data_IF_865616138794
#
_entry.id   IF_865616138794
#
_cell.length_a   1.000
_cell.length_b   1.000
_cell.length_c   1.000
_cell.angle_alpha   90.00
_cell.angle_beta   90.00
_cell.angle_gamma   90.00
#
_symmetry.space_group_name_H-M   'P 1'
#
loop_
_entity.id
_entity.type
_entity.pdbx_description
1 polymer ?
#
# COMPACT_ATOMS: atom_id res chain seq x y z
N UNK A 1 -12.49 9.20 25.00
CA UNK A 1 -11.11 9.53 25.38
C UNK A 1 -9.79 9.37 24.34
N UNK A 2 -8.20 9.88 25.51
CA UNK A 2 -7.26 9.66 24.48
C UNK A 2 -7.56 8.19 23.76
N UNK A 3 -7.06 7.12 24.85
CA UNK A 3 -6.97 5.70 24.40
C UNK A 3 -8.17 4.99 22.84
N UNK A 4 -8.96 6.47 23.34
CA UNK A 4 -10.01 5.62 22.30
C UNK A 4 -9.74 6.34 20.49
N UNK A 5 -9.33 7.69 20.89
CA UNK A 5 -9.06 8.17 19.24
C UNK A 5 -7.57 7.74 18.72
N UNK A 6 -6.72 7.26 19.91
CA UNK A 6 -5.42 7.12 19.36
C UNK A 6 -5.16 5.79 18.99
N UNK A 7 -6.34 4.64 19.83
CA UNK A 7 -5.93 2.97 19.93
C UNK A 7 -7.31 2.41 19.23
N UNK A 8 -8.20 3.35 19.37
CA UNK A 8 -10.15 2.69 19.20
C UNK A 8 -10.07 1.39 20.50
N UNK A 9 -9.81 2.03 21.89
CA UNK A 9 -9.62 1.13 23.02
C UNK A 9 -9.22 0.08 22.81
N UNK A 10 -8.28 -0.28 21.47
CA UNK A 10 -7.71 -1.40 21.48
C UNK A 10 -9.13 -3.19 21.05
N UNK A 11 -9.88 -2.23 20.10
CA UNK A 11 -10.88 -3.16 20.05
C UNK A 11 -10.82 -3.78 18.48
N UNK A 12 -9.78 -3.79 17.92
CA UNK A 12 -9.73 -3.91 16.41
C UNK A 12 -9.75 -5.52 16.44
N UNK A 13 -11.17 -6.13 15.58
CA UNK A 13 -11.27 -7.70 15.56
C UNK A 13 -10.58 -8.06 14.26
N UNK A 14 -10.02 -9.47 14.06
CA UNK A 14 -9.32 -9.76 12.71
C UNK A 14 -8.88 -9.27 11.65
N UNK A 15 -10.17 -8.99 11.25
CA UNK A 15 -10.66 -8.36 9.79
C UNK A 15 -9.75 -6.96 9.79
N UNK A 16 -10.78 -6.23 10.36
CA UNK A 16 -10.21 -4.63 10.19
C UNK A 16 -8.93 -4.35 10.95
N UNK A 17 -8.08 -5.47 11.94
CA UNK A 17 -6.55 -5.15 12.13
C UNK A 17 -5.84 -6.13 11.34
N UNK A 18 -6.50 -7.04 10.13
CA UNK A 18 -5.43 -7.07 8.93
C UNK A 18 -5.77 -6.40 7.39
N UNK A 19 -7.03 -5.78 7.69
CA UNK A 19 -7.20 -5.27 5.94
C UNK A 19 -6.63 -3.47 6.39
N UNK A 20 -7.22 -3.52 7.52
CA UNK A 20 -6.56 -2.06 7.85
C UNK A 20 -4.71 -2.02 7.66
N UNK A 21 -3.65 -2.67 8.33
CA UNK A 21 -2.38 -2.66 8.31
C UNK A 21 -1.98 -2.80 7.19
N UNK A 22 -2.82 -3.69 6.27
CA UNK A 22 -2.20 -3.72 4.71
C UNK A 22 -2.63 -2.47 3.86
N UNK A 23 -4.13 -1.77 3.78
CA UNK A 23 -4.42 -0.72 3.34
C UNK A 23 -3.66 0.33 3.73
N UNK A 24 -3.07 0.44 4.91
CA UNK A 24 -2.40 1.22 5.21
C UNK A 24 -1.06 1.04 5.10
N UNK A 25 -0.37 0.88 4.46
CA UNK A 25 0.66 0.18 3.67
C UNK A 25 0.89 0.21 2.28
N UNK A 26 0.12 0.09 1.49
CA UNK A 26 0.16 -0.12 0.47
C UNK A 26 -0.48 0.96 -0.73
N UNK A 27 0.29 2.39 -0.31
CA UNK A 27 -0.24 3.80 -0.35
C UNK A 27 -0.89 3.41 -2.62
N UNK A 28 -0.67 4.64 -2.83
CA UNK A 28 -0.84 4.93 -4.30
C UNK A 28 0.01 3.97 -5.36
N UNK A 29 1.31 3.44 -4.50
CA UNK A 29 2.45 2.82 -5.31
C UNK A 29 2.04 1.57 -5.48
N UNK A 30 0.88 1.11 -5.25
CA UNK A 30 0.68 -0.96 -5.27
C UNK A 30 -0.11 -0.40 -6.16
N UNK A 31 -0.97 0.51 -7.12
CA UNK A 31 -1.42 0.80 -8.34
C UNK A 31 -1.24 1.48 -9.32
N UNK A 32 -0.03 2.05 -9.06
CA UNK A 32 0.72 2.60 -9.89
C UNK A 32 2.06 2.27 -9.88
N UNK A 33 2.63 2.58 -9.56
CA UNK A 33 4.34 2.33 -8.86
C UNK A 33 5.01 0.77 -9.40
N UNK A 34 3.63 0.15 -8.54
CA UNK A 34 4.72 -1.15 -8.82
C UNK A 34 4.20 -1.97 -10.26
N UNK A 35 3.05 -1.63 -10.72
CA UNK A 35 2.64 -2.20 -12.29
C UNK A 35 3.72 -0.99 -12.77
N UNK A 36 3.52 0.19 -13.11
CA UNK A 36 4.71 1.06 -13.76
C UNK A 36 6.04 0.34 -13.76
N UNK A 37 6.61 -0.14 -12.89
CA UNK A 37 7.91 -0.53 -12.70
C UNK A 37 7.66 -2.15 -13.92
N UNK A 38 6.92 -2.81 -12.88
CA UNK A 38 7.20 -3.80 -13.72
C UNK A 38 6.95 -3.93 -15.46
N UNK A 39 6.11 -3.08 -15.67
CA UNK A 39 5.91 -2.56 -16.96
C UNK A 39 7.30 -2.39 -17.87
N UNK A 40 7.85 -1.53 -17.35
CA UNK A 40 9.11 -1.11 -18.08
C UNK A 40 10.26 -2.06 -17.78
N UNK A 41 10.07 -2.78 -16.63
CA UNK A 41 11.50 -3.79 -16.42
C UNK A 41 11.09 -5.37 -16.52
N UNK A 42 9.56 -5.61 -16.90
CA UNK A 42 9.41 -7.06 -16.96
C UNK A 42 9.32 -7.93 -15.63
N UNK A 43 8.79 -8.79 -15.03
CA UNK A 43 9.00 -9.49 -14.10
C UNK A 43 10.56 -9.16 -12.73
N UNK A 44 12.12 -8.93 -13.16
CA UNK A 44 12.46 -8.64 -12.86
C UNK A 44 12.66 -7.59 -11.74
N UNK A 45 11.62 -6.72 -11.56
CA UNK A 45 10.71 -5.72 -10.81
C UNK A 45 9.86 -6.84 -9.30
N UNK A 46 9.47 -7.96 -10.05
CA UNK A 46 8.46 -8.41 -9.10
C UNK A 46 9.54 -9.14 -7.64
N UNK A 47 11.09 -9.32 -7.76
CA UNK A 47 11.48 -8.99 -6.48
C UNK A 47 10.97 -8.12 -4.95
N UNK A 48 11.01 -7.35 -5.52
CA UNK A 48 10.07 -6.26 -4.54
C UNK A 48 9.05 -6.52 -3.88
N UNK A 49 8.02 -7.43 -4.42
CA UNK A 49 6.46 -7.63 -4.20
C UNK A 49 6.96 -8.90 -3.32
N UNK A 50 8.41 -10.06 -3.52
CA UNK A 50 8.48 -10.87 -3.05
C UNK A 50 9.26 -10.74 -1.34
N UNK A 51 9.57 -9.78 -1.38
CA UNK A 51 10.61 -8.93 -0.43
C UNK A 51 9.39 -8.50 0.54
N UNK A 52 8.47 -7.63 -0.25
CA UNK A 52 7.61 -6.98 0.68
C UNK A 52 6.58 -8.26 1.39
N UNK A 53 6.19 -9.32 0.99
CA UNK A 53 5.53 -10.47 1.43
C UNK A 53 6.33 -11.13 2.38
N UNK A 54 7.45 -11.38 2.00
CA UNK A 54 8.28 -11.83 3.14
C UNK A 54 8.43 -11.02 4.55
N UNK A 55 8.39 -10.18 4.34
CA UNK A 55 8.93 -9.00 5.34
C UNK A 55 7.51 -9.07 6.28
N UNK A 56 6.42 -8.95 5.98
CA UNK A 56 5.21 -8.62 6.34
C UNK A 56 4.74 -9.79 7.06
N UNK A 57 4.69 -11.12 6.33
CA UNK A 57 4.78 -12.51 7.05
C UNK A 57 5.60 -12.44 8.22
N UNK A 58 6.88 -12.10 8.01
CA UNK A 58 7.95 -12.34 9.29
C UNK A 58 7.31 -10.96 10.36
N UNK A 59 7.19 -10.27 10.41
CA UNK A 59 6.37 -9.08 11.00
C UNK A 59 5.25 -9.69 11.71
N UNK A 60 4.20 -10.00 11.18
CA UNK A 60 2.89 -10.45 11.46
C UNK A 60 3.27 -11.80 12.46
N UNK A 61 4.34 -12.32 12.21
CA UNK A 61 4.80 -13.60 12.88
C UNK A 61 5.56 -13.43 13.83
N UNK A 62 6.65 -12.83 14.14
CA UNK A 62 7.55 -12.41 15.44
C UNK A 62 7.25 -11.60 16.37
N UNK A 63 6.43 -10.10 15.30
CA UNK A 63 6.60 -8.80 16.21
C UNK A 63 5.07 -8.56 16.24
N UNK A 64 3.64 -8.53 15.60
CA UNK A 64 2.27 -8.70 15.90
C UNK A 64 2.14 -9.04 17.66
N UNK A 65 2.41 -10.31 17.71
CA UNK A 65 1.77 -10.73 18.52
C UNK A 65 2.59 -10.33 20.23
N UNK A 66 3.98 -10.26 20.26
CA UNK A 66 5.26 -9.79 21.33
C UNK A 66 4.47 -8.41 21.38
N UNK A 67 4.36 -7.13 20.06
CA UNK A 67 3.90 -5.57 20.14
C UNK A 67 2.66 -5.86 21.02
N UNK A 68 1.61 -6.53 21.07
CA UNK A 68 0.33 -6.37 21.20
C UNK A 68 0.53 -6.78 22.76
N UNK A 69 0.76 -7.99 23.58
CA UNK A 69 1.54 -8.24 24.62
C UNK A 69 2.21 -7.31 25.29
N UNK A 70 3.16 -6.78 25.13
CA UNK A 70 4.49 -6.12 25.63
C UNK A 70 3.65 -4.20 25.81
N UNK A 71 3.02 -4.10 24.69
CA UNK A 71 2.68 -2.60 24.63
C UNK A 71 1.33 -2.51 25.83
N UNK A 72 0.47 -3.47 26.40
CA UNK A 72 -0.86 -3.54 27.21
C UNK A 72 0.30 -3.85 28.53
N UNK A 73 1.64 -4.56 28.59
CA UNK A 73 1.97 -4.85 30.07
C UNK A 73 2.75 -3.48 30.43
N UNK A 74 3.52 -2.95 29.73
CA UNK A 74 4.16 -2.12 30.05
C UNK A 74 3.65 -0.54 30.07
N UNK A 75 2.81 -0.21 30.97
CA UNK A 75 2.46 0.85 31.31
C UNK A 75 1.28 1.22 30.83
N UNK A 76 0.66 0.21 29.65
CA UNK A 76 -0.63 0.57 28.83
C UNK A 76 0.06 1.64 27.30
N UNK A 77 1.08 1.58 26.89
CA UNK A 77 1.91 2.39 26.48
C UNK A 77 0.74 2.54 24.82
N UNK A 78 0.72 3.90 24.56
CA UNK A 78 -0.89 3.94 23.20
C UNK A 78 0.29 4.30 22.47
N UNK A 79 1.79 4.69 22.94
CA UNK A 79 2.30 5.18 21.15
C UNK A 79 3.25 4.31 21.03
N UNK A 80 4.14 4.13 19.86
CA UNK A 80 5.99 3.13 20.05
C UNK A 80 6.76 4.33 20.72
N UNK A 81 6.95 5.69 20.53
CA UNK A 81 7.52 6.14 21.96
C UNK A 81 7.82 5.95 22.92
N UNK A 82 6.19 6.07 23.23
CA UNK A 82 5.56 5.85 25.10
C UNK A 82 6.39 4.03 25.25
N UNK A 83 6.20 3.22 24.07
CA UNK A 83 6.23 1.70 24.10
C UNK A 83 7.95 1.66 24.80
N UNK A 84 8.89 2.31 23.84
CA UNK A 84 10.32 1.98 23.87
C UNK A 84 10.62 3.15 25.42
N UNK A 85 9.86 4.13 25.12
CA UNK A 85 10.55 4.40 26.76
C UNK A 85 9.99 3.53 28.10
N UNK A 86 8.87 3.14 28.17
CA UNK A 86 8.27 2.32 29.01
C UNK A 86 9.02 1.22 29.04
N UNK A 87 9.50 0.08 27.86
CA UNK A 87 10.09 -0.78 27.55
C UNK A 87 11.96 -1.06 28.11
N UNK A 88 12.27 0.13 28.21
CA UNK A 88 13.68 0.25 28.26
C UNK A 88 13.90 1.41 29.68
N UNK A 89 13.25 1.40 30.59
CA UNK A 89 12.58 2.33 31.33
C UNK A 89 13.54 3.31 31.31
N UNK A 90 13.35 4.05 30.30
CA UNK A 90 14.28 5.36 30.47
C UNK A 90 13.79 6.52 30.60
N UNK A 91 14.41 6.92 32.03
CA UNK A 91 14.11 7.89 32.76
C UNK A 91 14.82 9.11 32.10
N UNK A 92 15.28 9.50 31.27
CA UNK A 92 16.09 10.39 30.89
C UNK A 92 14.81 10.98 29.46
N UNK A 93 13.92 10.26 28.78
CA UNK A 93 13.05 10.68 28.04
C UNK A 93 13.54 10.80 26.68
N UNK A 94 14.71 10.42 26.05
CA UNK A 94 15.83 10.58 24.97
C UNK A 94 15.26 9.54 24.18
N UNK A 95 14.86 8.46 24.58
CA UNK A 95 14.40 7.37 23.34
C UNK A 95 12.94 7.57 23.12
N UNK A 96 11.94 8.50 23.95
CA UNK A 96 10.68 8.99 23.05
C UNK A 96 10.57 10.41 22.22
N UNK A 97 11.92 11.56 22.49
CA UNK A 97 12.35 12.15 21.73
C UNK A 97 12.73 11.75 20.85
N UNK A 98 13.43 10.81 20.47
CA UNK A 98 14.21 10.60 19.20
C UNK A 98 13.39 10.13 18.83
N UNK A 99 12.53 9.09 18.96
CA UNK A 99 11.68 8.28 18.28
C UNK A 99 10.62 8.85 17.71
N UNK A 100 9.91 9.96 18.46
CA UNK A 100 8.87 11.06 17.97
C UNK A 100 9.55 11.50 17.11
N UNK A 101 10.89 12.48 17.07
CA UNK A 101 11.53 13.27 15.67
C UNK A 101 11.49 12.61 14.66
N UNK A 102 12.16 11.05 14.97
CA UNK A 102 12.57 10.53 13.53
C UNK A 102 11.34 10.25 13.08
N UNK A 103 10.12 9.86 13.84
CA UNK A 103 8.49 9.96 13.11
C UNK A 103 8.17 10.88 12.22
N UNK A 104 8.21 11.83 13.41
CA UNK A 104 7.34 13.53 12.64
C UNK A 104 8.60 13.79 11.57
N UNK A 105 9.73 13.78 11.14
CA UNK A 105 10.17 14.25 10.04
C UNK A 105 10.16 13.40 8.97
N UNK A 106 10.22 11.74 8.81
CA UNK A 106 9.93 10.93 8.05
C UNK A 106 8.70 10.96 7.69
N UNK A 107 7.81 10.94 8.50
CA UNK A 107 6.22 10.82 8.05
C UNK A 107 5.77 12.11 7.47
N UNK A 108 6.31 12.95 7.72
CA UNK A 108 6.26 14.67 7.69
C UNK A 108 6.34 14.27 5.70
N UNK A 109 7.60 13.91 5.25
CA UNK A 109 7.79 13.84 4.35
C UNK A 109 7.04 13.01 3.29
N UNK A 110 6.73 11.97 3.90
CA UNK A 110 6.18 10.57 3.51
C UNK A 110 4.19 11.22 3.19
N UNK A 111 3.69 12.06 4.18
CA UNK A 111 2.70 12.72 4.05
C UNK A 111 2.69 13.77 2.64
N UNK A 112 3.53 14.31 2.37
CA UNK A 112 3.64 15.53 1.23
C UNK A 112 3.64 14.49 0.26
N UNK A 113 4.52 13.42 -0.27
CA UNK A 113 4.63 12.74 -0.97
C UNK A 113 3.07 12.18 -1.07
N UNK A 114 2.23 11.25 -0.52
CA UNK A 114 0.90 11.15 -0.44
C UNK A 114 -0.42 12.35 -1.06
N UNK A 115 -0.03 13.73 -0.61
CA UNK A 115 -0.30 14.53 -1.17
C UNK A 115 -0.22 14.55 -2.38
N UNK A 116 0.87 15.14 -2.42
CA UNK A 116 1.42 15.52 -3.83
C UNK A 116 0.82 14.23 -5.39
N UNK A 117 1.17 13.13 -4.79
CA UNK A 117 0.18 12.05 -5.44
C UNK A 117 -1.29 11.95 -5.59
N UNK A 118 -1.60 12.10 -4.69
CA UNK A 118 -3.23 12.14 -4.83
C UNK A 118 -3.57 13.69 -5.40
N UNK A 119 -3.04 15.15 -6.02
CA UNK A 119 -3.33 15.79 -6.65
C UNK A 119 -3.00 15.72 -8.08
N UNK A 120 -1.86 14.50 -8.19
CA UNK A 120 -1.63 14.11 -9.36
C UNK A 120 -2.68 13.36 -9.99
N UNK A 121 -3.14 12.37 -9.41
CA UNK A 121 -4.35 11.53 -9.56
C UNK A 121 -5.40 12.98 -9.85
N UNK A 122 -6.10 13.50 -8.99
CA UNK A 122 -7.01 14.48 -9.44
C UNK A 122 -6.80 15.48 -10.96
N UNK A 123 -5.90 15.66 -10.41
CA UNK A 123 -5.56 16.37 -12.32
C UNK A 123 -5.76 15.21 -13.36
N UNK A 124 -5.51 13.97 -13.32
CA UNK A 124 -5.63 13.33 -14.42
C UNK A 124 -6.65 12.66 -14.51
N UNK A 125 -7.99 12.30 -13.64
CA UNK A 125 -8.98 11.76 -13.62
C UNK A 125 -9.87 13.19 -13.80
N UNK A 126 -9.80 14.04 -13.36
CA UNK A 126 -10.99 15.33 -13.60
C UNK A 126 -10.59 16.07 -13.58
N UNK A 127 -9.24 16.41 -14.85
CA UNK A 127 -8.60 17.48 -15.31
C UNK A 127 -8.89 18.81 -14.17
N UNK A 128 -8.68 18.57 -13.06
CA UNK A 128 -8.77 19.65 -11.96
C UNK A 128 -7.51 20.21 -11.94
N UNK A 129 -7.15 22.12 -11.83
CA UNK A 129 -5.80 22.10 -11.65
C UNK A 129 -5.38 21.43 -9.99
N UNK A 130 -4.03 21.44 -10.65
CA UNK A 130 -3.11 20.97 -9.18
C UNK A 130 -3.21 21.60 -8.33
N UNK A 131 -3.24 22.84 -8.01
CA UNK A 131 -3.63 23.12 -6.72
C UNK A 131 -4.58 23.24 -6.11
N UNK A 132 -5.92 22.94 -7.00
CA UNK A 132 -7.07 22.88 -6.20
C UNK A 132 -7.31 21.53 -5.66
N UNK A 133 -6.59 20.91 -6.89
CA UNK A 133 -6.63 19.56 -6.47
C UNK A 133 -5.67 18.75 -5.32
N UNK A 134 -4.57 19.83 -4.62
CA UNK A 134 -3.88 19.45 -3.67
C UNK A 134 -4.49 19.60 -2.20
N UNK A 135 -5.11 21.56 -2.29
CA UNK A 135 -5.97 21.87 -1.46
C UNK A 135 -7.21 20.26 -1.26
N UNK A 136 -8.08 20.27 -2.22
CA UNK A 136 -9.53 19.29 -1.89
C UNK A 136 -8.89 18.28 -1.39
N UNK A 137 -7.87 17.40 -1.98
CA UNK A 137 -7.38 15.99 -1.44
C UNK A 137 -6.88 16.12 0.02
N UNK A 138 -5.85 17.07 0.31
CA UNK A 138 -5.49 17.03 1.79
C UNK A 138 -6.56 17.73 2.38
N UNK A 139 -7.37 18.49 2.63
CA UNK A 139 -9.09 18.96 3.17
C UNK A 139 -9.45 18.29 3.46
N UNK A 140 -9.81 17.26 2.42
CA UNK A 140 -10.61 16.01 2.63
C UNK A 140 -10.09 15.01 3.99
N UNK A 141 -8.92 14.31 3.59
CA UNK A 141 -8.10 13.61 4.00
C UNK A 141 -8.31 13.87 5.62
N UNK A 142 -7.71 15.24 6.05
CA UNK A 142 -7.48 15.73 7.51
C UNK A 142 -8.62 15.48 8.19
N UNK A 143 -10.10 16.53 7.11
CA UNK A 143 -11.05 16.05 7.80
C UNK A 143 -11.71 14.95 8.57
N UNK A 144 -12.06 14.24 7.68
CA UNK A 144 -12.38 12.65 8.51
C UNK A 144 -11.13 11.73 9.65
N UNK A 145 -10.13 11.88 9.29
CA UNK A 145 -8.99 11.72 10.33
C UNK A 145 -9.74 12.70 11.73
N UNK A 146 -9.40 13.71 11.70
CA UNK A 146 -9.64 15.05 12.79
C UNK A 146 -11.08 14.62 13.68
N UNK A 147 -11.56 14.14 12.65
CA UNK A 147 -13.22 13.97 13.45
C UNK A 147 -13.12 12.74 14.30
N UNK A 148 -12.83 11.19 13.38
CA UNK A 148 -12.94 9.66 13.06
C UNK A 148 -12.08 9.50 14.08
N UNK A 149 -10.85 10.01 14.29
CA UNK A 149 -9.86 9.08 14.82
C UNK A 149 -9.52 7.92 14.08
N UNK A 150 -8.76 6.68 15.06
CA UNK A 150 -8.51 5.41 14.87
C UNK A 150 -9.23 4.72 14.23
N UNK A 151 -10.25 4.70 15.29
CA UNK A 151 -11.61 3.52 14.11
C UNK A 151 -12.10 3.90 13.53
N UNK A 152 -12.39 5.29 12.91
CA UNK A 152 -12.96 5.76 11.64
C UNK A 152 -11.77 5.71 10.52
N UNK A 153 -10.33 5.77 10.74
CA UNK A 153 -9.51 5.30 9.61
C UNK A 153 -9.33 3.78 9.67
N UNK A 154 -9.50 3.25 10.77
CA UNK A 154 -9.31 1.42 10.35
C UNK A 154 -10.64 1.11 9.60
N UNK A 155 -11.49 1.62 10.39
CA UNK A 155 -12.60 1.01 8.96
C UNK A 155 -12.87 1.63 7.62
N UNK A 156 -12.39 3.13 7.72
CA UNK A 156 -12.19 3.01 5.99
C UNK A 156 -11.23 2.43 5.06
N UNK A 157 -10.05 1.95 5.89
CA UNK A 157 -8.95 1.35 5.45
C UNK A 157 -9.57 -0.03 4.98
N UNK A 158 -10.67 -0.43 5.76
CA UNK A 158 -11.18 -1.93 5.61
C UNK A 158 -11.75 -1.90 3.81
N UNK A 159 -12.42 -1.30 4.10
CA UNK A 159 -13.49 -0.46 2.64
C UNK A 159 -12.10 -0.34 2.02
N UNK A 160 -12.14 0.44 1.65
CA UNK A 160 -10.68 0.65 1.04
C UNK A 160 -10.02 -0.75 0.41
N UNK A 161 -9.56 -1.39 1.17
CA UNK A 161 -8.78 -2.57 1.01
C UNK A 161 -9.65 -3.64 0.03
N UNK A 162 -11.02 -3.66 0.25
CA UNK A 162 -11.99 -4.55 -0.51
C UNK A 162 -11.96 -3.91 -1.42
N UNK A 163 -12.00 -2.61 -1.99
CA UNK A 163 -11.88 -2.09 -3.44
C UNK A 163 -11.04 -2.13 -4.02
N UNK A 164 -9.42 -1.87 -3.29
CA UNK A 164 -8.17 -2.42 -3.86
C UNK A 164 -7.91 -3.82 -4.09
N UNK A 165 -8.00 -5.03 -3.82
CA UNK A 165 -8.15 -6.11 -3.98
C UNK A 165 -9.20 -6.20 -5.13
N UNK A 166 -10.35 -5.95 -5.04
CA UNK A 166 -10.80 -5.64 -6.34
C UNK A 166 -10.54 -5.60 -7.64
N UNK A 167 -10.30 -4.09 -8.05
CA UNK A 167 -9.75 -3.57 -8.65
C UNK A 167 -8.09 -4.24 -9.27
N UNK A 168 -7.14 -4.89 -8.48
CA UNK A 168 -6.09 -5.52 -8.64
C UNK A 168 -6.67 -6.98 -9.35
N UNK A 169 -7.44 -7.83 -8.57
CA UNK A 169 -8.03 -8.96 -9.27
C UNK A 169 -8.51 -8.88 -11.24
N UNK A 170 -9.67 -7.57 -11.42
CA UNK A 170 -10.37 -7.85 -12.25
C UNK A 170 -9.67 -6.81 -13.79
N UNK A 171 -8.79 -5.49 -13.16
CA UNK A 171 -8.01 -5.40 -14.20
C UNK A 171 -6.88 -6.49 -14.41
N UNK A 172 -6.12 -7.23 -14.34
CA UNK A 172 -5.26 -7.96 -14.90
C UNK A 172 -6.32 -9.36 -15.79
N UNK A 173 -6.98 -9.27 -15.11
CA UNK A 173 -8.17 -10.30 -16.16
C UNK A 173 -8.48 -9.97 -17.02
N UNK A 174 -9.24 -8.85 -16.96
CA UNK A 174 -9.57 -8.26 -18.62
C UNK A 174 -8.46 -7.57 -19.40
N UNK A 175 -7.25 -7.39 -19.32
CA UNK A 175 -6.07 -7.69 -19.55
C UNK A 175 -5.95 -8.87 -20.52
N UNK A 176 -5.74 -9.88 -20.01
CA UNK A 176 -5.78 -11.44 -20.40
C UNK A 176 -6.65 -11.60 -21.09
N UNK A 177 -8.16 -11.24 -21.04
CA UNK A 177 -9.08 -11.62 -21.97
C UNK A 177 -9.31 -10.80 -22.87
N UNK A 178 -9.26 -9.65 -23.29
CA UNK A 178 -8.86 -8.68 -23.83
C UNK A 178 -7.67 -9.20 -25.04
N UNK A 179 -6.98 -9.64 -24.92
CA UNK A 179 -5.17 -10.33 -25.82
C UNK A 179 -5.72 -11.21 -25.89
N UNK A 180 -6.90 -12.41 -25.86
CA UNK A 180 -7.33 -13.91 -26.49
C UNK A 180 -6.31 -14.43 -25.56
N UNK A 181 -6.41 -14.22 -23.70
CA UNK A 181 -5.50 -15.40 -22.89
C UNK A 181 -4.24 -15.25 -22.72
N UNK A 182 -3.94 -16.00 -21.48
CA UNK A 182 -2.30 -15.86 -21.54
C UNK A 182 -1.37 -16.25 -22.42
N UNK A 183 -1.77 -17.43 -23.43
CA UNK A 183 -0.32 -17.73 -24.22
C UNK A 183 -0.75 -16.58 -25.17
N UNK A 184 -1.47 -15.97 -25.65
CA UNK A 184 -1.70 -14.72 -26.84
C UNK A 184 -0.71 -13.68 -26.04
N UNK A 185 -0.95 -13.29 -24.96
CA UNK A 185 0.16 -12.06 -24.10
C UNK A 185 1.55 -12.53 -24.00
N UNK A 186 1.34 -13.85 -23.79
CA UNK A 186 2.72 -14.08 -23.39
C UNK A 186 3.50 -14.29 -24.91
N UNK A 187 3.24 -14.22 -25.77
CA UNK A 187 3.87 -14.39 -27.19
C UNK A 187 4.10 -12.66 -27.43
N UNK A 188 3.25 -12.09 -27.62
CA UNK A 188 3.11 -10.50 -27.44
C UNK A 188 4.37 -9.92 -26.62
N UNK A 189 4.16 -10.24 -25.28
CA UNK A 189 5.10 -9.87 -24.62
C UNK A 189 6.76 -10.06 -24.51
N UNK A 190 7.36 -11.47 -24.96
CA UNK A 190 7.99 -12.23 -25.78
C UNK A 190 8.69 -11.00 -26.74
N UNK A 191 8.02 -10.58 -27.58
CA UNK A 191 8.32 -10.20 -28.91
C UNK A 191 8.55 -8.61 -28.31
N UNK A 192 7.38 -7.66 -27.95
CA UNK A 192 7.58 -6.82 -27.24
C UNK A 192 8.53 -6.42 -26.56
N UNK A 193 9.27 -7.11 -25.31
CA UNK A 193 10.26 -7.18 -24.56
C UNK A 193 10.98 -8.19 -24.02
N UNK A 194 11.87 -8.69 -25.19
CA UNK A 194 12.63 -9.61 -24.80
C UNK A 194 13.28 -9.94 -23.51
N UNK A 195 13.38 -11.20 -22.83
CA UNK A 195 13.57 -10.98 -21.58
C UNK A 195 12.66 -10.56 -19.78
N UNK A 196 11.27 -10.13 -20.52
CA UNK A 196 10.24 -10.01 -19.53
C UNK A 196 9.91 -10.73 -18.70
N UNK A 197 10.50 -11.73 -19.16
CA UNK A 197 9.95 -13.44 -18.60
C UNK A 197 11.06 -13.70 -17.32
N UNK A 198 12.27 -13.08 -17.37
CA UNK A 198 13.29 -13.44 -17.16
C UNK A 198 13.51 -12.50 -15.60
N UNK A 199 13.27 -13.10 -14.52
CA UNK A 199 13.16 -12.61 -12.71
C UNK A 199 14.62 -12.27 -12.81
N UNK A 200 15.52 -12.30 -13.27
CA UNK A 200 17.17 -12.01 -13.29
C UNK A 200 17.95 -11.06 -14.22
N UNK A 201 17.00 -10.90 -15.22
CA UNK A 201 17.50 -9.87 -16.00
C UNK A 201 18.05 -8.57 -15.52
N UNK A 202 19.40 -8.52 -16.47
CA UNK A 202 19.99 -7.09 -15.44
C UNK A 202 19.99 -6.87 -14.32
N UNK A 203 19.71 -7.54 -13.63
CA UNK A 203 20.17 -7.41 -11.95
C UNK A 203 21.13 -8.43 -11.71
N UNK A 204 21.61 -7.77 -10.91
CA UNK A 204 22.90 -8.68 -9.82
C UNK A 204 22.69 -8.67 -8.71
N UNK A 205 23.24 -9.80 -7.49
CA UNK A 205 22.34 -10.30 -6.39
C UNK A 205 22.83 -9.20 -5.71
N UNK A 206 23.39 -7.84 -5.58
CA UNK A 206 23.30 -6.75 -4.67
C UNK A 206 21.93 -5.75 -5.00
N UNK A 207 21.65 -5.80 -6.61
CA UNK A 207 20.11 -5.38 -7.06
C UNK A 207 19.02 -6.59 -6.45
N UNK A 208 18.76 -7.46 -6.47
CA UNK A 208 17.95 -8.51 -5.85
C UNK A 208 17.97 -8.54 -4.36
N UNK A 209 18.62 -8.11 -4.04
CA UNK A 209 18.79 -8.04 -2.46
C UNK A 209 18.37 -6.56 -1.69
N UNK A 210 18.42 -5.39 -2.58
CA UNK A 210 18.01 -4.06 -2.51
C UNK A 210 16.38 -4.01 -2.60
N UNK A 211 15.70 -4.72 -3.32
CA UNK A 211 14.53 -5.27 -3.74
C UNK A 211 13.77 -6.01 -2.90
N UNK A 212 14.33 -6.93 -2.39
CA UNK A 212 14.24 -7.47 -1.42
C UNK A 212 13.83 -7.45 0.19
N UNK A 213 15.17 -6.17 0.13
CA UNK A 213 15.38 -5.55 1.57
C UNK A 213 14.54 -4.28 1.89
N UNK A 214 13.51 -4.20 0.75
CA UNK A 214 12.15 -3.47 1.15
C UNK A 214 11.38 -4.09 2.19
N UNK A 215 10.99 -5.42 1.91
CA UNK A 215 10.64 -6.14 3.43
C UNK A 215 10.86 -5.67 5.11
N UNK A 216 12.08 -5.13 4.63
CA UNK A 216 12.62 -4.76 6.19
C UNK A 216 12.25 -3.67 6.63
N UNK A 217 11.35 -2.54 6.17
CA UNK A 217 10.55 -1.23 6.11
C UNK A 217 9.46 -1.98 7.06
N UNK A 218 8.63 -3.28 7.20
CA UNK A 218 7.29 -3.55 7.48
C UNK A 218 8.03 -3.51 9.73
N UNK A 219 9.55 -3.77 10.10
CA UNK A 219 9.84 -3.77 11.28
C UNK A 219 9.94 -2.27 12.09
N UNK A 220 9.37 -1.59 11.10
CA UNK A 220 9.89 0.32 11.79
C UNK A 220 8.63 0.85 11.12
N UNK A 221 7.86 0.82 10.69
CA UNK A 221 6.73 1.31 10.22
C UNK A 221 5.61 2.03 11.29
N UNK A 222 5.42 2.65 11.74
CA UNK A 222 4.44 2.91 13.00
C UNK A 222 3.12 2.50 12.75
N UNK A 223 2.68 3.25 11.47
CA UNK A 223 1.42 2.79 11.32
C UNK A 223 0.76 1.51 10.85
N UNK A 224 1.76 0.67 10.28
CA UNK A 224 1.51 -0.93 10.34
C UNK A 224 1.41 -1.31 12.15
N UNK A 225 2.04 -1.22 13.08
CA UNK A 225 2.72 -1.60 13.89
C UNK A 225 1.65 -1.50 15.31
N UNK A 226 0.89 0.12 14.78
CA UNK A 226 -0.27 0.57 15.78
C UNK A 226 -1.53 -0.46 15.08
N UNK A 227 -1.87 -0.91 14.12
CA UNK A 227 -2.74 -1.59 14.13
C UNK A 227 -2.48 -3.15 14.91
N UNK A 228 -1.38 -4.09 15.24
CA UNK A 228 -1.02 -4.94 16.02
C UNK A 228 -1.29 -4.40 17.48
N UNK A 229 -1.00 -3.47 17.80
CA UNK A 229 -0.67 -2.87 19.17
C UNK A 229 -2.63 -3.01 19.80
N UNK A 230 -3.30 -2.14 18.37
CA UNK A 230 -5.17 -1.70 18.47
C UNK A 230 -5.82 -3.46 18.54
N UNK A 231 -5.06 -4.31 18.33
CA UNK A 231 -5.99 -5.51 17.98
C UNK A 231 -6.74 -6.02 19.47
N UNK A 232 -7.98 -6.86 19.39
CA UNK A 232 -8.32 -6.78 20.47
C UNK A 232 -8.02 -7.76 21.62
N UNK A 233 -7.28 -8.82 21.01
CA UNK A 233 -6.52 -9.91 21.70
C UNK A 233 -5.12 -10.34 20.80
N UNK A 234 -4.31 -11.07 21.40
CA UNK A 234 -3.47 -11.78 21.03
C UNK A 234 -3.73 -12.87 20.20
N UNK A 235 -5.56 -13.25 20.61
CA UNK A 235 -5.94 -14.79 19.87
C UNK A 235 -6.68 -14.41 18.78
N UNK A 236 -6.59 -12.82 18.43
CA UNK A 236 -6.95 -12.30 16.93
C UNK A 236 -5.30 -12.49 15.81
N UNK A 237 -4.70 -12.16 16.48
CA UNK A 237 -3.41 -11.69 15.39
C UNK A 237 -2.78 -13.33 14.95
N UNK A 238 -3.59 -14.20 14.56
CA UNK A 238 -2.76 -15.66 13.75
C UNK A 238 -4.58 -15.17 12.68
N UNK A 239 -5.48 -15.42 13.19
CA UNK A 239 -6.44 -15.12 12.00
C UNK A 239 -6.34 -14.24 11.18
N UNK A 240 -6.39 -12.39 11.74
CA UNK A 240 -5.26 -11.31 10.91
C UNK A 240 -4.61 -11.70 10.38
N UNK A 241 -3.45 -12.45 10.90
CA UNK A 241 -2.56 -12.43 9.37
C UNK A 241 -2.85 -13.54 8.40
N UNK A 242 -3.70 -14.45 8.13
CA UNK A 242 -4.43 -15.41 7.21
C UNK A 242 -4.65 -14.57 6.24
N UNK A 243 -5.65 -13.29 7.15
CA UNK A 243 -6.57 -12.83 6.24
C UNK A 243 -5.22 -11.32 5.02
N UNK A 244 -4.61 -10.31 6.55
CA UNK A 244 -3.43 -9.99 5.83
C UNK A 244 -2.56 -10.66 4.86
N UNK A 245 -2.03 -11.86 4.90
CA UNK A 245 -1.39 -12.21 4.05
C UNK A 245 -1.90 -12.80 2.82
N UNK A 246 -3.46 -13.30 2.90
CA UNK A 246 -4.04 -14.07 1.32
C UNK A 246 -4.17 -12.43 0.94
N UNK A 247 -4.94 -11.07 1.41
CA UNK A 247 -5.09 -10.40 0.95
C UNK A 247 -3.62 -9.49 0.34
N UNK A 248 -2.83 -9.53 0.52
CA UNK A 248 -1.53 -8.93 0.28
C UNK A 248 -0.85 -9.22 -0.53
N UNK A 249 -0.79 -10.77 -0.77
CA UNK A 249 -0.32 -11.74 -1.99
C UNK A 249 -1.16 -11.69 -3.25
N UNK A 250 -2.56 -11.67 -3.05
CA UNK A 250 -3.61 -11.26 -3.98
C UNK A 250 -3.04 -9.79 -4.92
N UNK A 251 -2.98 -8.51 -3.75
CA UNK A 251 -2.77 -7.41 -4.37
C UNK A 251 -1.62 -7.21 -4.84
N UNK A 252 -0.70 -7.48 -4.37
CA UNK A 252 1.03 -7.52 -5.28
C UNK A 252 1.05 -8.68 -6.70
N UNK A 253 0.48 -9.90 -6.54
CA UNK A 253 0.51 -10.22 -7.46
C UNK A 253 -0.63 -9.79 -8.75
N UNK A 254 -1.66 -8.94 -8.31
CA UNK A 254 -2.23 -8.52 -9.02
C UNK A 254 -1.68 -6.81 -9.97
N UNK A 255 -1.48 -6.62 -9.23
CA UNK A 255 0.01 -5.25 -9.46
C UNK A 255 1.15 -5.79 -10.67
N UNK A 256 1.49 -6.93 -9.92
CA UNK A 256 2.71 -7.25 -11.10
C UNK A 256 1.62 -7.56 -12.31
N UNK A 257 0.94 -8.51 -12.37
CA UNK A 257 0.20 -9.02 -13.60
C UNK A 257 -0.54 -8.25 -14.23
N UNK A 258 -0.75 -6.76 -13.92
CA UNK A 258 -1.27 -5.32 -14.26
C UNK A 258 -0.42 -4.85 -15.39
N UNK A 259 0.97 -4.92 -14.58
CA UNK A 259 2.07 -4.12 -15.27
C UNK A 259 2.57 -5.64 -16.40
N UNK A 260 2.83 -6.56 -15.83
CA UNK A 260 3.10 -7.52 -17.38
C UNK A 260 2.63 -8.25 -17.90
N UNK A 261 1.26 -8.23 -18.00
CA UNK A 261 -0.01 -8.05 -18.93
C UNK A 261 -0.01 -7.10 -19.77
N UNK A 262 0.22 -5.89 -19.37
CA UNK A 262 0.20 -4.51 -19.88
C UNK A 262 0.99 -4.46 -21.16
N UNK A 263 2.44 -4.65 -20.88
CA UNK A 263 3.22 -5.54 -21.77
C UNK A 263 2.87 -5.63 -23.31
N UNK A 264 2.02 -6.72 -23.11
CA UNK A 264 1.23 -7.45 -24.14
C UNK A 264 0.02 -6.13 -24.33
N UNK A 265 -0.39 -6.03 -24.00
CA UNK A 265 -2.04 -4.86 -24.52
C UNK A 265 -1.07 -3.64 -25.31
N UNK A 266 -0.76 -2.87 -24.45
CA UNK A 266 -0.13 -1.87 -25.45
C UNK A 266 1.04 -1.71 -26.05
N UNK A 267 1.85 -2.93 -26.16
CA UNK A 267 2.71 -3.20 -27.57
C UNK A 267 1.90 -4.23 -28.36
N UNK A 268 0.75 -4.30 -28.35
CA UNK A 268 -0.28 -5.24 -29.70
C UNK A 268 -1.15 -3.61 -30.06
N UNK A 269 -1.18 -2.61 -29.27
CA UNK A 269 -1.77 -1.19 -29.86
C UNK A 269 -0.77 -0.14 -29.41
N UNK A 270 0.16 0.10 -30.46
CA UNK A 270 0.72 0.87 -30.27
C UNK A 270 0.33 2.62 -30.56
N UNK A 271 -0.71 2.80 -31.15
CA UNK A 271 -1.59 3.37 -31.14
C UNK A 271 -2.27 4.62 -30.41
N UNK A 272 -2.45 3.94 -28.89
CA UNK A 272 -2.90 4.06 -27.98
C UNK A 272 -1.52 4.18 -26.83
N UNK A 273 -0.58 3.52 -26.77
CA UNK A 273 0.36 3.35 -26.34
C UNK A 273 1.21 4.54 -25.66
N UNK A 274 0.93 5.86 -26.28
CA UNK A 274 2.01 7.03 -25.94
C UNK A 274 1.62 7.85 -24.57
N UNK A 275 0.45 7.35 -23.76
CA UNK A 275 0.42 7.84 -22.88
C UNK A 275 0.84 7.00 -21.72
N UNK A 276 1.16 5.71 -21.85
CA UNK A 276 1.80 4.75 -20.97
C UNK A 276 3.71 4.54 -20.85
N UNK A 277 3.78 4.89 -22.46
CA UNK A 277 5.05 4.95 -22.90
C UNK A 277 5.46 6.32 -22.34
N UNK A 278 4.96 7.41 -22.02
CA UNK A 278 5.33 8.83 -21.82
C UNK A 278 5.71 8.78 -19.96
N UNK A 279 4.87 7.85 -19.65
CA UNK A 279 4.58 7.63 -18.15
C UNK A 279 3.72 6.05 -17.65
N UNK A 280 4.91 5.45 -17.24
CA UNK A 280 4.36 4.11 -17.12
C UNK A 280 3.67 3.80 -16.29
N UNK A 281 3.63 4.73 -15.18
CA UNK A 281 2.61 4.66 -13.88
C UNK A 281 1.35 4.69 -13.95
N UNK A 282 0.73 5.25 -15.33
CA UNK A 282 -0.64 5.50 -15.44
C UNK A 282 -1.01 3.50 -16.43
N UNK A 283 -0.10 2.88 -16.28
CA UNK A 283 -0.47 1.63 -16.57
C UNK A 283 -2.01 1.21 -16.28
N UNK A 284 -1.86 1.39 -15.03
CA UNK A 284 -3.53 0.56 -14.73
C UNK A 284 -4.59 1.53 -14.52
N UNK A 285 -4.30 3.00 -15.02
CA UNK A 285 -5.11 3.88 -15.05
C UNK A 285 -5.63 3.56 -16.52
N UNK A 286 -4.99 3.66 -17.57
CA UNK A 286 -5.32 3.56 -19.08
C UNK A 286 -6.49 2.14 -19.14
N UNK A 287 -5.09 1.08 -19.10
CA UNK A 287 -6.20 -0.40 -18.87
C UNK A 287 -7.34 0.11 -18.42
N UNK A 288 -7.32 0.85 -17.13
CA UNK A 288 -9.33 0.70 -16.37
C UNK A 288 -9.95 1.16 -17.27
N UNK A 289 -9.33 2.66 -17.83
CA UNK A 289 -10.34 3.41 -18.48
C UNK A 289 -10.89 2.58 -20.39
N UNK A 290 -9.59 2.07 -20.56
CA UNK A 290 -10.50 1.67 -21.95
C UNK A 290 -10.46 0.03 -22.30
N UNK A 291 -10.57 -0.83 -21.19
CA UNK A 291 -11.38 -2.08 -21.10
C UNK A 291 -12.98 -2.27 -19.98
N UNK A 292 -12.82 -1.15 -19.46
CA UNK A 292 -14.41 -0.64 -18.57
C UNK A 292 -15.24 -0.41 -18.84
N UNK A 293 -16.66 -0.64 -19.01
CA UNK A 293 -17.47 0.89 -19.10
C UNK A 293 -17.09 1.45 -17.63
N UNK A 294 -17.67 2.82 -18.52
CA UNK A 294 -17.57 3.89 -17.37
C UNK A 294 -18.02 3.98 -15.74
N UNK A 295 -19.02 3.34 -15.94
CA UNK A 295 -19.55 2.63 -14.12
C UNK A 295 -18.17 1.96 -13.56
N UNK A 296 -18.00 1.45 -14.12
CA UNK A 296 -17.13 0.29 -13.30
C UNK A 296 -15.74 0.74 -13.81
N UNK A 297 -15.61 1.46 -14.56
CA UNK A 297 -14.41 2.41 -14.38
C UNK A 297 -13.86 3.05 -13.02
N UNK A 298 -14.62 3.87 -12.89
CA UNK A 298 -15.26 4.61 -11.77
C UNK A 298 -14.84 4.00 -10.58
N UNK A 299 -15.42 3.07 -10.43
CA UNK A 299 -15.23 2.47 -9.45
C UNK A 299 -14.02 1.78 -9.23
N UNK A 300 -13.30 1.09 -9.96
CA UNK A 300 -11.52 0.50 -9.96
C UNK A 300 -10.72 1.68 -9.86
N UNK A 301 -11.24 2.73 -10.48
CA UNK A 301 -10.25 4.24 -10.33
C UNK A 301 -10.71 4.80 -8.95
N UNK A 302 -11.59 4.70 -8.09
CA UNK A 302 -11.71 4.73 -7.02
C UNK A 302 -10.51 4.50 -5.58
N UNK A 303 -10.46 2.84 -6.20
CA UNK A 303 -9.23 1.84 -5.52
C UNK A 303 -8.29 2.59 -5.47
N UNK A 304 -7.51 3.92 -6.81
CA UNK A 304 -6.26 4.49 -6.64
C UNK A 304 -6.39 5.58 -5.29
N UNK A 305 -7.43 6.10 -5.58
CA UNK A 305 -7.75 7.09 -4.23
C UNK A 305 -7.80 6.48 -2.99
N UNK A 306 -8.67 5.50 -3.05
CA UNK A 306 -8.68 4.34 -1.76
C UNK A 306 -7.08 4.35 -1.32
N UNK A 307 -6.19 3.75 -2.05
CA UNK A 307 -4.71 3.56 -1.99
C UNK A 307 -4.35 4.78 -1.28
N UNK A 308 -4.36 5.75 -1.72
CA UNK A 308 -3.65 7.26 -1.72
C UNK A 308 -4.14 7.51 0.00
N UNK A 309 -5.68 7.87 0.30
CA UNK A 309 -6.49 8.27 1.42
C UNK A 309 -5.79 7.38 2.30
N UNK A 310 -6.20 6.08 2.36
CA UNK A 310 -5.74 4.66 3.48
C UNK A 310 -4.24 4.80 3.97
N UNK A 311 -3.38 5.28 3.42
CA UNK A 311 -2.09 5.60 3.68
C UNK A 311 -2.10 7.05 4.61
N UNK A 312 -2.38 7.58 3.32
CA UNK A 312 -2.19 9.38 4.06
C UNK A 312 -3.12 9.19 5.14
N UNK A 313 -4.19 8.82 5.39
CA UNK A 313 -4.97 9.41 6.85
C UNK A 313 -4.07 8.40 7.92
N UNK A 314 -3.69 7.27 7.81
CA UNK A 314 -3.04 6.61 8.96
C UNK A 314 -1.82 7.38 8.97
N UNK A 315 -0.61 7.39 8.30
CA UNK A 315 0.27 8.61 8.60
C UNK A 315 0.31 9.93 9.20
N UNK A 316 -1.15 10.70 8.98
CA UNK A 316 -1.38 11.89 9.57
C UNK A 316 -1.55 11.28 11.30
N UNK A 317 -2.18 10.53 11.11
CA UNK A 317 -2.91 10.15 12.69
C UNK A 317 -1.70 9.39 13.77
N UNK A 318 -0.53 9.10 12.86
CA UNK A 318 0.87 8.43 13.93
C UNK A 318 1.58 9.94 14.13
N UNK A 319 1.11 10.67 13.27
CA UNK A 319 2.25 12.24 13.62
C UNK A 319 1.23 13.16 14.57
N UNK A 320 -0.12 12.66 14.88
CA UNK A 320 -0.79 13.71 15.64
C UNK A 320 -0.85 13.08 17.30
#
# INVERSE_FOLDING_TARGET
NLSDYILGGRSLGSVVTALSAGASDMSGWLLMGLPGAVFLTGLSEAWIAVGLCVGAWLNWRFVAARLRVYTEKVGNALTLPDYFTNRFEDQSSLLRIVTAVVILVFFTIYCASGVVAGARLFESMFGMDYQTALWVGAVATMAYVFIGGFLAVSWTDTIQAALMITALILAPLMVIYADGGVAASAAVIETARPGAFDMVANLDVIAIVSLLAWGLGYFGQPHILVRFMAAESVKTIPNARRIGMTWMVLCLGGAVAVGFFGIAFFGARPEIAAGVNANAETVFLEVTKLLFNPWLAGVLLAAVLAAVMSTLSCQLLVCS
#
